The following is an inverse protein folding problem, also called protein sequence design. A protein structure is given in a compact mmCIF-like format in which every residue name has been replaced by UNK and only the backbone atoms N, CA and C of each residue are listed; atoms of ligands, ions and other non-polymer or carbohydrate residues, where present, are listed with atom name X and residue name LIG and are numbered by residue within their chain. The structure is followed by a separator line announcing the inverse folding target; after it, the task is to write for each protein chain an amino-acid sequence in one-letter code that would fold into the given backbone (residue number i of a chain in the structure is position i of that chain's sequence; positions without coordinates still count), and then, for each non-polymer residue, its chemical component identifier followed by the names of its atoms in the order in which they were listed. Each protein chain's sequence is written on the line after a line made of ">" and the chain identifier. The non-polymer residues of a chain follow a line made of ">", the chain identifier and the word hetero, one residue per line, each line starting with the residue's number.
data_IF_659364341516
#
_entry.id   IF_659364341516
#
_cell.length_a   1.000
_cell.length_b   1.000
_cell.length_c   1.000
_cell.angle_alpha   90.00
_cell.angle_beta   90.00
_cell.angle_gamma   90.00
#
_symmetry.space_group_name_H-M   'P 1'
#
loop_
_entity.id
_entity.type
_entity.pdbx_description
1 polymer ?
#
# COMPACT_ATOMS: atom_id res chain seq x y z
N UNK A 1 3.03 6.42 10.18
CA UNK A 1 1.57 5.81 9.86
C UNK A 1 2.57 4.27 9.70
N UNK A 2 1.97 3.87 10.00
CA UNK A 2 2.36 2.15 9.70
C UNK A 2 1.87 0.83 8.53
N UNK A 3 1.12 1.95 7.79
CA UNK A 3 1.03 1.63 6.48
C UNK A 3 1.95 2.50 5.01
N UNK A 4 2.75 1.07 4.61
CA UNK A 4 3.74 1.73 3.69
C UNK A 4 3.36 2.91 2.87
N UNK A 5 2.18 1.88 1.80
CA UNK A 5 1.62 3.16 0.84
C UNK A 5 1.42 4.55 1.56
N UNK A 6 0.26 4.91 2.43
CA UNK A 6 -0.08 5.60 3.02
C UNK A 6 1.19 6.56 4.00
N UNK A 7 2.19 6.06 4.47
CA UNK A 7 3.67 6.48 4.96
C UNK A 7 4.45 7.43 3.74
N UNK A 8 4.52 6.65 2.69
CA UNK A 8 5.52 7.13 1.37
C UNK A 8 4.64 8.41 0.62
N UNK A 9 3.66 8.02 0.47
CA UNK A 9 2.39 9.19 0.68
C UNK A 9 2.63 10.61 1.40
N UNK A 10 2.21 10.28 2.44
CA UNK A 10 2.33 11.64 3.52
C UNK A 10 3.94 11.98 3.21
N UNK A 11 4.83 11.48 3.54
CA UNK A 11 6.40 12.16 3.21
C UNK A 11 6.10 12.68 1.70
N UNK A 12 6.26 11.99 0.77
CA UNK A 12 6.21 12.70 -0.07
C UNK A 12 5.00 13.97 -0.36
N UNK A 13 4.30 14.60 0.28
CA UNK A 13 3.22 15.02 0.12
C UNK A 13 3.60 16.27 1.35
N UNK A 14 3.97 16.24 2.80
CA UNK A 14 4.16 17.20 3.62
C UNK A 14 5.43 17.22 3.55
N UNK A 15 6.66 16.04 3.58
CA UNK A 15 8.09 16.48 4.10
C UNK A 15 8.92 16.39 2.62
N UNK A 16 8.48 16.50 1.26
CA UNK A 16 8.68 16.60 -0.20
C UNK A 16 9.77 15.93 0.13
N UNK A 17 10.35 15.06 0.20
CA UNK A 17 11.73 13.82 0.39
C UNK A 17 10.82 12.64 1.07
N UNK A 18 11.63 11.80 0.46
CA UNK A 18 11.64 9.78 1.20
C UNK A 18 12.69 9.33 0.64
N UNK A 19 13.44 9.17 1.81
CA UNK A 19 14.81 8.43 1.49
C UNK A 19 13.92 6.64 1.86
N UNK A 20 14.98 5.26 0.86
CA UNK A 20 14.27 4.26 1.17
C UNK A 20 15.56 3.62 1.09
N UNK A 21 15.35 2.51 1.92
CA UNK A 21 16.24 1.27 2.50
C UNK A 21 16.02 0.17 1.41
N UNK A 22 16.31 -0.51 1.54
CA UNK A 22 15.75 -2.38 0.98
C UNK A 22 14.43 -2.22 -0.81
N UNK A 23 15.33 -1.00 -1.49
CA UNK A 23 14.42 -0.81 -2.14
C UNK A 23 13.95 -1.74 -2.91
N UNK A 24 14.53 -2.72 -3.30
CA UNK A 24 13.74 -3.76 -3.80
C UNK A 24 13.13 -5.06 -3.45
N UNK A 25 12.94 -5.06 -2.12
CA UNK A 25 11.95 -5.72 -1.29
C UNK A 25 10.53 -5.48 -1.83
N UNK A 26 9.94 -7.00 -1.89
CA UNK A 26 8.67 -7.19 -2.31
C UNK A 26 7.42 -7.18 -1.93
N UNK A 27 6.75 -6.65 -1.45
CA UNK A 27 5.23 -6.05 -0.71
C UNK A 27 3.98 -6.54 -1.81
N UNK A 28 3.06 -6.88 -1.22
CA UNK A 28 1.75 -6.65 -1.47
C UNK A 28 0.91 -5.83 -0.70
N UNK A 29 0.18 -5.26 -1.57
CA UNK A 29 -0.95 -3.68 -1.00
C UNK A 29 -2.64 -4.17 -1.70
N UNK A 30 -3.37 -4.15 -0.32
CA UNK A 30 -4.93 -3.74 -0.42
C UNK A 30 -5.23 -2.75 -0.26
N UNK A 31 -6.58 -2.02 -0.84
CA UNK A 31 -7.22 -0.73 -0.02
C UNK A 31 -7.61 -1.34 1.17
N UNK A 32 -8.15 -0.58 1.60
CA UNK A 32 -8.81 -0.78 2.99
C UNK A 32 -10.32 -1.27 3.17
N UNK A 33 -11.05 -0.24 1.95
CA UNK A 33 -12.55 -0.99 1.06
C UNK A 33 -12.16 -2.00 0.79
N UNK A 34 -11.52 -2.43 0.36
CA UNK A 34 -11.41 -3.93 -0.69
C UNK A 34 -11.05 -5.46 0.33
N UNK A 35 -10.34 -4.67 1.73
CA UNK A 35 -10.81 -5.67 2.62
C UNK A 35 -11.90 -6.09 3.83
N UNK A 36 -12.79 -4.64 3.74
CA UNK A 36 -14.01 -4.63 4.24
C UNK A 36 -14.96 -5.55 3.33
N UNK A 37 -14.89 -5.16 1.79
CA UNK A 37 -15.79 -5.58 0.91
C UNK A 37 -15.16 -7.48 0.90
N UNK A 38 -14.21 -7.74 1.09
CA UNK A 38 -13.52 -9.47 1.57
C UNK A 38 -14.62 -9.81 3.00
N UNK A 39 -14.52 -9.47 3.83
CA UNK A 39 -15.21 -9.36 5.07
C UNK A 39 -16.53 -9.71 4.63
N UNK A 40 -17.25 -9.04 3.66
CA UNK A 40 -18.81 -9.01 3.25
C UNK A 40 -18.70 -10.31 2.52
N UNK A 41 -18.11 -10.74 1.52
CA UNK A 41 -18.02 -11.52 0.30
C UNK A 41 -18.06 -13.04 1.41
N UNK A 42 -16.64 -12.95 1.94
CA UNK A 42 -16.81 -14.37 3.22
C UNK A 42 -17.80 -14.79 3.84
N UNK A 43 -18.67 -13.54 4.83
CA UNK A 43 -19.98 -13.70 5.16
C UNK A 43 -20.98 -14.24 4.31
N UNK A 44 -21.39 -13.98 3.21
CA UNK A 44 -22.22 -13.91 2.06
C UNK A 44 -22.26 -15.62 1.71
N UNK A 45 -20.78 -15.91 1.61
CA UNK A 45 -20.49 -17.37 1.14
C UNK A 45 -19.83 -18.23 1.91
N UNK A 46 -19.82 -18.61 2.98
CA UNK A 46 -19.79 -19.33 4.17
C UNK A 46 -19.09 -20.65 3.62
N UNK A 47 -20.01 -21.29 3.17
CA UNK A 47 -19.98 -22.80 2.38
C UNK A 47 -18.52 -23.25 2.05
N UNK A 48 -17.82 -22.16 1.03
CA UNK A 48 -16.61 -21.87 0.38
C UNK A 48 -15.64 -21.28 0.94
N UNK A 49 -15.57 -20.90 2.28
CA UNK A 49 -14.72 -19.75 2.87
C UNK A 49 -14.51 -20.04 4.30
N UNK A 50 -15.57 -21.00 4.89
CA UNK A 50 -15.13 -21.99 6.34
C UNK A 50 -14.05 -22.48 6.21
N UNK A 51 -13.26 -23.10 7.44
CA UNK A 51 -11.95 -23.93 7.86
C UNK A 51 -10.50 -23.55 6.62
N UNK A 52 -10.80 -22.20 5.93
CA UNK A 52 -9.27 -22.05 5.16
C UNK A 52 -8.56 -20.69 5.20
N UNK A 53 -7.16 -20.60 5.05
CA UNK A 53 -6.99 -18.86 5.12
C UNK A 53 -7.20 -18.52 3.50
N UNK A 54 -7.07 -17.27 3.50
CA UNK A 54 -7.12 -16.70 1.81
C UNK A 54 -6.32 -15.67 2.68
N UNK A 55 -5.19 -15.95 1.26
CA UNK A 55 -4.75 -13.99 1.10
C UNK A 55 -5.49 -12.94 0.39
N UNK A 56 -5.68 -11.76 0.67
CA UNK A 56 -5.99 -10.81 0.44
C UNK A 56 -5.33 -9.50 0.08
N UNK A 57 -5.62 -8.92 -1.26
CA UNK A 57 -4.12 -8.54 -1.87
C UNK A 57 -4.90 -7.84 -3.19
N UNK A 58 -3.90 -7.11 -3.81
CA UNK A 58 -4.05 -6.65 -5.12
C UNK A 58 -3.18 -7.61 -6.05
N UNK A 59 -3.27 -8.26 -6.90
CA UNK A 59 -2.82 -9.13 -7.91
C UNK A 59 -1.62 -8.72 -8.08
N UNK A 60 -2.19 -7.07 -9.23
CA UNK A 60 -0.97 -6.37 -9.71
C UNK A 60 -0.44 -5.69 -8.86
N UNK A 61 -0.56 -5.60 -7.66
CA UNK A 61 0.55 -5.01 -6.53
C UNK A 61 1.37 -5.47 -5.64
N UNK A 62 1.80 -6.84 -6.55
CA UNK A 62 3.15 -6.88 -6.01
C UNK A 62 4.30 -6.72 -6.18
N UNK A 63 4.58 -5.39 -5.63
CA UNK A 63 5.37 -3.84 -6.22
C UNK A 63 6.70 -4.10 -5.35
N UNK A 64 7.64 -3.41 -5.57
CA UNK A 64 8.89 -3.36 -4.72
C UNK A 64 8.33 -1.62 -3.90
N UNK A 65 9.18 -1.67 -2.78
CA UNK A 65 9.38 -0.47 -2.42
C UNK A 65 9.94 0.90 -3.40
N UNK A 66 10.42 0.76 -4.06
CA UNK A 66 10.92 1.23 -5.36
C UNK A 66 9.82 1.46 -6.50
N UNK A 67 9.42 0.77 -6.76
CA UNK A 67 8.07 0.89 -8.03
C UNK A 67 6.83 1.37 -7.17
N UNK A 68 7.16 1.10 -5.63
CA UNK A 68 5.78 2.01 -4.93
C UNK A 68 6.07 3.83 -4.90
N UNK A 69 7.31 3.75 -4.81
CA UNK A 69 7.98 5.31 -4.73
C UNK A 69 8.09 5.76 -5.84
N UNK A 70 8.32 5.02 -7.31
CA UNK A 70 8.20 5.88 -8.29
C UNK A 70 6.58 5.96 -9.01
N UNK A 71 5.50 5.37 -8.56
CA UNK A 71 4.16 5.39 -8.58
C UNK A 71 3.42 6.45 -8.06
N UNK A 72 3.91 6.18 -6.99
CA UNK A 72 3.60 8.15 -5.97
C UNK A 72 4.33 9.43 -6.38
N UNK A 73 5.37 9.63 -7.68
CA UNK A 73 6.49 10.02 -8.14
C UNK A 73 5.35 10.52 -8.90
N UNK A 74 4.64 9.57 -9.83
CA UNK A 74 3.29 10.21 -11.14
C UNK A 74 2.54 11.49 -10.66
N UNK A 75 2.20 10.73 -9.04
CA UNK A 75 1.19 11.89 -8.34
C UNK A 75 1.92 13.21 -7.77
N UNK A 76 3.12 12.90 -7.60
CA UNK A 76 3.80 13.78 -6.64
C UNK A 76 5.45 14.15 -7.16
N UNK A 77 5.39 15.12 -8.53
CA UNK A 77 6.28 15.04 -8.95
C UNK A 77 7.76 15.44 -8.40
N UNK A 78 7.14 17.00 -7.36
CA UNK A 78 8.40 17.63 -7.06
C UNK A 78 8.77 17.30 -6.01
N UNK A 79 8.79 15.77 -5.54
CA UNK A 79 9.46 15.12 -4.06
C UNK A 79 10.96 14.63 -4.52
N UNK A 80 11.65 14.83 -3.43
CA UNK A 80 13.14 14.31 -3.74
C UNK A 80 12.98 12.63 -3.27
N UNK A 81 13.55 12.07 -4.35
CA UNK A 81 13.34 10.71 -3.58
C UNK A 81 14.85 9.77 -3.91
N UNK A 82 15.26 9.31 -2.73
CA UNK A 82 17.02 8.74 -2.57
C UNK A 82 16.95 7.43 -2.04
N UNK A 83 17.32 6.26 -2.54
CA UNK A 83 17.26 5.30 -2.30
C UNK A 83 18.68 4.76 -1.63
N UNK A 84 19.00 4.62 -0.37
CA UNK A 84 20.33 4.64 0.25
C UNK A 84 20.59 2.98 0.53
N UNK A 85 21.97 2.36 -0.09
CA UNK A 85 22.46 0.88 0.34
C UNK A 85 22.68 1.18 1.94
N UNK A 86 22.95 1.99 2.58
CA UNK A 86 23.81 2.00 4.11
C UNK A 86 22.10 2.14 4.90
N UNK A 87 22.43 1.45 6.24
CA UNK A 87 21.00 1.33 7.00
C UNK A 87 20.15 0.35 6.29
N UNK A 88 18.97 0.28 7.31
CA UNK A 88 18.15 -0.91 7.37
C UNK A 88 16.62 -0.77 7.69
N UNK A 89 15.98 -1.24 7.00
CA UNK A 89 14.44 -1.05 7.43
C UNK A 89 13.82 -1.99 8.62
N UNK A 90 13.41 -1.38 9.37
CA UNK A 90 13.15 -2.12 10.71
C UNK A 90 12.23 -3.72 10.34
N UNK A 91 10.93 -3.31 9.42
CA UNK A 91 10.68 -4.35 8.58
C UNK A 91 10.85 -4.80 7.33
N UNK A 92 11.66 -5.95 7.58
CA UNK A 92 12.25 -7.19 6.81
C UNK A 92 11.27 -7.84 6.15
N UNK A 93 9.82 -7.68 5.87
CA UNK A 93 9.39 -8.29 5.08
C UNK A 93 9.66 -8.23 3.47
N UNK A 94 9.81 -9.09 2.89
CA UNK A 94 9.96 -9.21 0.94
C UNK A 94 9.51 -10.71 1.18
N UNK A 95 8.78 -10.53 0.09
CA UNK A 95 7.62 -11.90 -0.45
C UNK A 95 6.67 -11.38 -1.47
N UNK A 96 6.51 -12.68 -2.52
CA UNK A 96 5.35 -12.14 -3.59
C UNK A 96 4.49 -13.63 -3.44
N UNK A 97 2.91 -12.99 -3.22
CA UNK A 97 1.81 -13.43 -2.45
C UNK A 97 0.95 -13.64 -3.51
N UNK A 98 0.24 -15.31 -3.52
CA UNK A 98 -1.08 -15.42 -4.63
C UNK A 98 -2.17 -15.08 -4.01
N UNK A 99 -2.78 -14.27 -4.37
CA UNK A 99 -4.48 -14.39 -4.25
C UNK A 99 -5.69 -15.11 -4.80
N UNK A 100 -5.17 -16.32 -5.79
CA UNK A 100 -5.25 -17.39 -6.45
C UNK A 100 -6.81 -17.99 -5.70
N UNK A 101 -6.28 -17.98 -4.57
CA UNK A 101 -7.64 -18.81 -4.07
C UNK A 101 -8.62 -18.00 -3.71
N UNK A 102 -8.69 -16.87 -3.16
CA UNK A 102 -9.56 -16.22 -2.87
C UNK A 102 -10.23 -15.57 -4.50
N UNK A 103 -9.66 -15.20 -5.26
CA UNK A 103 -10.27 -15.35 -6.43
C UNK A 103 -10.96 -16.22 -6.99
N UNK A 104 -10.54 -17.71 -6.72
CA UNK A 104 -10.98 -18.80 -7.29
C UNK A 104 -12.65 -19.32 -6.44
N UNK A 105 -12.27 -18.34 -5.10
CA UNK A 105 -13.99 -18.15 -4.65
C UNK A 105 -14.24 -17.03 -4.67
N UNK A 106 -14.29 -16.77 -5.83
CA UNK A 106 -15.25 -15.63 -6.50
C UNK A 106 -15.25 -13.57 -6.14
N UNK A 107 -13.81 -14.02 -5.30
CA UNK A 107 -13.08 -12.37 -4.95
C UNK A 107 -12.22 -11.64 -5.47
N UNK A 108 -12.24 -10.74 -6.19
CA UNK A 108 -11.34 -10.23 -6.49
C UNK A 108 -11.15 -8.49 -5.59
N UNK A 109 -9.97 -7.90 -5.15
CA UNK A 109 -10.35 -5.83 -4.90
C UNK A 109 -10.26 -5.55 -6.02
N UNK A 110 -11.03 -4.04 -6.16
CA UNK A 110 -11.34 -3.60 -7.40
C UNK A 110 -10.80 -2.02 -7.46
N UNK A 111 -10.06 -1.85 -6.21
CA UNK A 111 -9.55 -0.41 -6.09
C UNK A 111 -7.82 -0.48 -5.98
N UNK A 112 -7.73 0.37 -7.52
CA UNK A 112 -6.52 0.70 -7.66
C UNK A 112 -5.45 1.11 -6.59
N UNK A 113 -3.84 1.07 -7.03
CA UNK A 113 -3.14 1.68 -5.92
C UNK A 113 -3.15 3.15 -6.51
N UNK A 114 -3.31 3.82 -7.69
CA UNK A 114 -3.65 4.82 -8.40
C UNK A 114 -4.48 5.49 -7.21
N UNK A 115 -5.99 4.79 -7.58
CA UNK A 115 -7.10 5.44 -6.28
C UNK A 115 -6.82 5.78 -5.38
N UNK A 116 -6.10 4.56 -4.40
CA UNK A 116 -5.57 4.73 -3.20
C UNK A 116 -4.58 6.24 -2.20
N UNK A 117 -3.79 5.71 -3.79
CA UNK A 117 -2.65 7.26 -3.67
C UNK A 117 -3.43 8.74 -4.05
N UNK A 118 -4.67 8.78 -4.90
CA UNK A 118 -5.21 10.19 -4.97
C UNK A 118 -6.04 10.27 -3.72
N UNK A 119 -6.87 9.20 -3.31
CA UNK A 119 -7.53 9.56 -2.05
C UNK A 119 -6.35 9.76 -1.18
N UNK A 120 -5.39 9.17 -0.74
CA UNK A 120 -4.56 9.85 0.40
C UNK A 120 -4.43 11.59 0.05
N UNK A 121 -4.05 11.84 -0.81
CA UNK A 121 -3.74 12.79 -1.36
C UNK A 121 -4.60 14.16 -1.03
N UNK A 122 -5.79 13.92 -1.01
CA UNK A 122 -6.94 14.03 -1.12
C UNK A 122 -7.61 14.53 0.76
N UNK A 123 -6.96 13.50 1.33
CA UNK A 123 -7.41 13.55 2.44
C UNK A 123 -6.19 14.34 3.30
N UNK A 124 -4.99 14.09 2.99
CA UNK A 124 -3.76 15.09 3.31
C UNK A 124 -4.20 16.91 3.08
N UNK A 125 -4.59 16.83 2.21
CA UNK A 125 -4.78 18.32 1.89
C UNK A 125 -5.83 19.02 2.47
N UNK A 126 -7.07 18.05 3.02
CA UNK A 126 -8.08 18.20 4.21
C UNK A 126 -7.44 18.84 5.80
N UNK A 127 -6.78 17.77 6.03
CA UNK A 127 -6.05 17.38 7.26
C UNK A 127 -5.21 18.55 7.82
N UNK A 128 -4.85 18.88 7.14
CA UNK A 128 -3.31 20.10 6.88
C UNK A 128 -2.27 19.30 7.65
N UNK A 129 -1.15 20.23 8.02
CA UNK A 129 -0.07 19.85 8.44
C UNK A 129 -0.19 19.90 9.82
N UNK A 130 0.23 18.56 10.54
CA UNK A 130 0.07 18.36 12.19
C UNK A 130 1.03 19.72 12.59
N UNK A 131 0.57 20.21 13.90
CA UNK A 131 0.99 20.88 14.34
C UNK A 131 2.17 20.33 15.56
N UNK A 132 4.25 20.33 15.35
CA UNK A 132 4.47 20.38 16.07
C UNK A 132 5.45 19.29 15.12
N UNK A 133 5.88 18.97 13.93
CA UNK A 133 6.51 18.39 13.15
C UNK A 133 8.06 19.81 12.76
N UNK A 134 8.90 19.43 13.31
CA UNK A 134 10.01 20.20 12.45
C UNK A 134 10.51 20.77 11.08
N UNK A 135 10.86 21.75 10.72
CA UNK A 135 10.60 21.92 9.21
C UNK A 135 12.16 21.63 8.89
#
# INVERSE_FOLDING_TARGET
>A
LDLLVNHFTYAAFFDGYLVIFEKDFKRNYVHIRDVADCFIHCIQNPAGMIGSPFNVGLDEANLSKEELALKIKEHIPKFYLHFSEVGSDPDKRNYIVSNRRLRDAGFEAKRSLDDGIRELIKGYRLLGRMPGKNI
#
